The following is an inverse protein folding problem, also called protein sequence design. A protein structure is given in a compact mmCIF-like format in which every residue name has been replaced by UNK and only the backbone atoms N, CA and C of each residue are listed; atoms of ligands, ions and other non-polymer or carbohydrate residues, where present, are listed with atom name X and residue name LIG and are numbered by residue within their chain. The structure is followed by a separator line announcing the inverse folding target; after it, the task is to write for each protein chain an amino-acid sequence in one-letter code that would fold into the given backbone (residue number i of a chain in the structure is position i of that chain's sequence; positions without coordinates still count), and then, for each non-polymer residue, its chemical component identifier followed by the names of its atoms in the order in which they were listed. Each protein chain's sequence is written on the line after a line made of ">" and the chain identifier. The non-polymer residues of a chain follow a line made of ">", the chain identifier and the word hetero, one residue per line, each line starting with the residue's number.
data_IF_883972991597
#
_entry.id   IF_883972991597
#
_cell.length_a   1.000
_cell.length_b   1.000
_cell.length_c   1.000
_cell.angle_alpha   90.00
_cell.angle_beta   90.00
_cell.angle_gamma   90.00
#
_symmetry.space_group_name_H-M   'P 1'
#
loop_
_entity.id
_entity.type
_entity.pdbx_description
1 polymer ?
#
# COMPACT_ATOMS: atom_id res chain seq x y z
N UNK A 1 24.84 -42.04 -7.37
CA UNK A 1 24.65 -41.41 -8.45
C UNK A 1 24.52 -42.41 -9.92
N UNK A 2 24.09 -42.14 -10.83
CA UNK A 2 23.76 -43.73 -11.71
C UNK A 2 24.55 -42.40 -13.22
N UNK A 3 24.71 -43.59 -13.89
CA UNK A 3 25.27 -43.06 -15.20
C UNK A 3 24.41 -42.15 -15.83
N UNK A 4 24.53 -41.31 -16.76
CA UNK A 4 25.62 -41.06 -17.25
C UNK A 4 26.63 -39.99 -16.46
N UNK A 5 26.19 -39.72 -15.42
CA UNK A 5 26.25 -38.51 -14.54
C UNK A 5 27.70 -38.43 -13.74
N UNK A 6 27.70 -40.01 -13.25
CA UNK A 6 28.95 -40.07 -12.56
C UNK A 6 30.32 -40.56 -13.36
N UNK A 7 29.69 -40.13 -14.76
CA UNK A 7 31.18 -41.10 -15.39
C UNK A 7 32.29 -39.98 -15.51
N UNK A 8 31.98 -38.69 -15.29
CA UNK A 8 33.28 -37.54 -15.57
C UNK A 8 33.58 -36.96 -13.93
N UNK A 9 34.49 -37.84 -13.30
CA UNK A 9 34.95 -37.71 -12.05
C UNK A 9 35.98 -36.68 -12.22
N UNK A 10 36.29 -35.79 -12.66
CA UNK A 10 37.11 -34.61 -12.68
C UNK A 10 35.76 -33.55 -12.70
N UNK A 11 34.84 -33.76 -13.50
CA UNK A 11 33.96 -32.86 -13.35
C UNK A 11 33.11 -32.92 -11.91
N UNK A 12 32.69 -33.84 -11.13
CA UNK A 12 32.17 -33.82 -10.52
C UNK A 12 33.07 -33.54 -9.04
N UNK A 13 34.40 -33.88 -9.33
CA UNK A 13 35.16 -32.80 -8.49
C UNK A 13 35.36 -31.29 -8.19
N UNK A 14 35.04 -30.92 -9.14
CA UNK A 14 35.37 -29.59 -9.43
C UNK A 14 33.62 -28.59 -8.99
N UNK A 15 32.56 -29.31 -9.37
CA UNK A 15 31.31 -29.14 -8.79
C UNK A 15 31.36 -29.54 -7.28
N UNK A 16 31.65 -30.12 -6.71
CA UNK A 16 31.43 -30.68 -5.15
C UNK A 16 32.48 -29.46 -4.46
N UNK A 17 33.91 -29.08 -4.75
CA UNK A 17 34.47 -28.45 -4.19
C UNK A 17 34.16 -27.19 -4.47
N UNK A 18 33.39 -26.87 -5.46
CA UNK A 18 32.67 -25.56 -5.81
C UNK A 18 32.04 -25.20 -4.38
N UNK A 19 30.59 -25.92 -4.56
CA UNK A 19 29.68 -25.99 -3.52
C UNK A 19 30.11 -26.00 -2.61
N UNK A 20 30.71 -26.55 -1.83
CA UNK A 20 31.82 -26.93 -0.92
C UNK A 20 32.46 -25.62 -0.48
N UNK A 21 33.19 -24.81 -1.24
CA UNK A 21 33.74 -23.76 -1.18
C UNK A 21 33.06 -22.41 -0.91
N UNK A 22 32.19 -22.56 -1.52
CA UNK A 22 31.10 -21.60 -1.58
C UNK A 22 29.76 -21.45 -0.54
N UNK A 23 29.81 -22.50 0.17
CA UNK A 23 29.19 -22.59 1.69
C UNK A 23 27.42 -23.50 1.29
N UNK A 24 27.50 -23.56 -0.06
CA UNK A 24 26.04 -23.95 -0.74
C UNK A 24 26.08 -25.71 -0.33
N UNK A 25 27.27 -26.50 0.02
CA UNK A 25 26.80 -27.60 1.24
C UNK A 25 28.00 -27.89 2.04
N UNK A 26 27.91 -28.35 2.91
CA UNK A 26 28.97 -29.11 4.24
C UNK A 26 28.86 -27.38 4.98
N UNK A 27 27.97 -26.72 5.43
CA UNK A 27 28.02 -25.26 5.94
C UNK A 27 27.27 -25.90 7.43
N UNK A 28 27.84 -24.87 8.30
CA UNK A 28 26.74 -24.50 9.34
C UNK A 28 27.35 -25.95 10.44
N UNK A 29 26.65 -26.29 11.14
CA UNK A 29 27.28 -27.59 12.21
C UNK A 29 26.51 -28.74 11.82
N UNK A 30 27.66 -30.03 11.51
CA UNK A 30 27.56 -31.46 10.95
C UNK A 30 29.04 -31.76 11.29
N UNK A 31 28.60 -33.21 11.71
CA UNK A 31 29.53 -34.23 11.38
C UNK A 31 30.38 -34.32 10.61
N UNK A 32 31.95 -34.19 11.18
CA UNK A 32 32.91 -34.17 9.73
C UNK A 32 32.90 -35.78 10.00
N UNK A 33 33.67 -36.16 8.52
CA UNK A 33 33.97 -37.69 8.18
C UNK A 33 35.58 -37.78 8.10
N UNK A 34 36.16 -36.29 7.39
CA UNK A 34 37.37 -36.22 7.39
C UNK A 34 37.92 -35.57 8.79
N UNK A 35 38.66 -35.73 9.32
CA UNK A 35 39.34 -34.56 10.60
C UNK A 35 39.79 -33.22 9.74
N UNK A 36 39.61 -32.26 10.69
CA UNK A 36 40.54 -30.50 9.79
C UNK A 36 42.26 -31.33 9.75
N UNK A 37 42.47 -30.64 9.12
CA UNK A 37 44.05 -30.70 8.90
C UNK A 37 44.87 -30.06 9.96
N UNK A 38 45.69 -30.76 10.30
CA UNK A 38 46.54 -30.62 11.83
C UNK A 38 47.42 -29.11 11.58
N UNK A 39 47.92 -29.32 10.40
CA UNK A 39 48.85 -28.07 9.59
C UNK A 39 48.06 -27.06 9.09
N UNK A 40 47.78 -25.85 10.08
CA UNK A 40 46.67 -24.75 9.42
C UNK A 40 47.55 -24.12 8.52
N UNK A 41 46.73 -23.38 7.68
CA UNK A 41 47.73 -22.84 6.65
C UNK A 41 47.25 -21.25 6.31
N UNK A 42 48.00 -20.33 7.36
CA UNK A 42 47.16 -18.77 7.24
C UNK A 42 46.56 -18.15 8.52
N UNK A 43 46.77 -17.16 8.90
CA UNK A 43 46.08 -16.45 9.99
C UNK A 43 45.06 -15.27 9.61
N UNK A 44 43.99 -15.80 9.80
CA UNK A 44 42.65 -15.26 9.73
C UNK A 44 42.01 -14.69 11.41
N UNK A 45 42.06 -12.95 11.25
CA UNK A 45 41.22 -11.95 12.17
C UNK A 45 39.87 -12.05 12.13
N UNK A 46 38.71 -12.60 12.81
CA UNK A 46 37.70 -12.54 12.37
C UNK A 46 36.98 -11.48 13.35
N UNK A 47 36.31 -9.94 13.16
CA UNK A 47 36.04 -8.91 14.11
C UNK A 47 34.64 -8.70 14.15
N UNK A 48 34.19 -9.51 15.40
CA UNK A 48 32.85 -9.21 15.86
C UNK A 48 32.29 -10.96 15.57
N UNK A 49 31.68 -11.18 16.64
CA UNK A 49 31.06 -12.58 16.86
C UNK A 49 29.58 -12.86 16.45
N UNK A 50 29.18 -11.87 16.19
CA UNK A 50 27.76 -11.84 15.14
C UNK A 50 27.74 -13.04 14.18
N UNK A 51 26.50 -13.36 13.59
CA UNK A 51 26.51 -14.68 12.95
C UNK A 51 27.07 -14.73 11.87
N UNK A 52 26.92 -13.98 10.77
CA UNK A 52 28.15 -12.98 9.92
C UNK A 52 29.40 -13.81 10.19
N UNK A 53 30.10 -13.40 11.08
CA UNK A 53 31.59 -13.60 11.77
C UNK A 53 31.73 -15.04 12.27
N UNK A 54 30.83 -15.78 12.89
CA UNK A 54 30.71 -16.69 13.15
C UNK A 54 30.72 -17.98 12.17
N UNK A 55 29.33 -17.95 11.03
CA UNK A 55 29.63 -18.40 9.95
C UNK A 55 30.87 -18.24 9.25
N UNK A 56 31.50 -17.00 8.66
CA UNK A 56 32.65 -17.00 8.08
C UNK A 56 33.90 -17.66 8.97
N UNK A 57 33.98 -17.74 10.14
CA UNK A 57 35.16 -18.29 10.99
C UNK A 57 35.06 -19.82 11.03
N UNK A 58 34.00 -20.56 11.16
CA UNK A 58 33.71 -21.54 10.62
C UNK A 58 34.12 -22.45 9.72
N UNK A 59 33.69 -21.14 8.72
CA UNK A 59 33.70 -21.78 7.37
C UNK A 59 35.63 -22.21 7.03
N UNK A 60 36.23 -20.78 7.37
CA UNK A 60 37.67 -20.61 7.14
C UNK A 60 38.21 -21.69 8.20
N UNK A 61 37.62 -22.34 9.07
CA UNK A 61 38.80 -23.27 10.10
C UNK A 61 38.53 -24.80 9.36
N UNK A 62 36.98 -24.56 8.88
CA UNK A 62 37.04 -26.10 7.90
C UNK A 62 37.66 -26.03 6.60
N UNK A 63 38.22 -25.01 6.41
CA UNK A 63 38.89 -25.15 5.38
C UNK A 63 40.72 -25.10 5.62
N UNK A 64 41.39 -25.45 6.92
CA UNK A 64 42.24 -25.61 7.62
C UNK A 64 43.22 -24.46 7.68
N UNK A 65 42.36 -23.20 8.01
CA UNK A 65 42.87 -22.15 8.10
C UNK A 65 42.85 -21.96 10.12
N UNK A 66 43.87 -20.82 10.57
CA UNK A 66 44.25 -20.96 11.53
C UNK A 66 43.09 -19.14 11.68
N UNK A 67 41.98 -19.27 12.83
CA UNK A 67 41.37 -18.07 12.78
C UNK A 67 40.61 -18.11 14.02
N UNK A 68 40.80 -16.37 14.56
CA UNK A 68 40.72 -15.96 15.87
C UNK A 68 39.73 -14.81 15.71
N UNK A 69 38.74 -14.87 16.63
CA UNK A 69 37.31 -14.04 16.39
C UNK A 69 37.21 -13.55 17.81
N UNK A 70 37.20 -12.14 17.32
CA UNK A 70 37.13 -10.67 18.79
C UNK A 70 36.29 -10.45 18.33
N UNK A 71 35.63 -10.30 19.85
CA UNK A 71 34.18 -10.30 19.94
C UNK A 71 34.11 -9.21 21.37
N UNK A 72 33.80 -7.57 20.76
CA UNK A 72 34.01 -6.38 22.01
C UNK A 72 32.81 -6.79 23.33
N UNK A 73 31.73 -7.81 23.21
CA UNK A 73 30.61 -7.93 24.22
C UNK A 73 31.31 -8.85 25.21
N UNK A 74 30.36 -9.11 26.36
CA UNK A 74 31.01 -10.72 27.05
C UNK A 74 29.73 -11.78 26.23
N UNK A 75 29.44 -11.70 25.27
CA UNK A 75 28.38 -12.82 24.25
C UNK A 75 28.79 -12.52 22.66
N UNK A 76 28.76 -13.75 22.45
CA UNK A 76 28.88 -13.70 20.97
C UNK A 76 26.86 -13.10 20.31
N UNK A 77 27.11 -13.44 19.38
CA UNK A 77 25.64 -13.39 18.23
C UNK A 77 25.56 -12.26 18.05
N UNK A 78 25.74 -11.14 18.77
CA UNK A 78 25.60 -9.67 18.48
C UNK A 78 24.52 -9.48 18.71
N UNK A 79 23.76 -8.75 16.79
CA UNK A 79 22.12 -8.39 17.29
C UNK A 79 21.39 -9.50 17.28
N UNK A 80 21.37 -10.66 17.20
CA UNK A 80 20.87 -11.76 17.82
C UNK A 80 21.23 -11.96 19.66
N UNK A 81 20.10 -11.53 20.13
CA UNK A 81 20.19 -11.37 21.61
C UNK A 81 18.87 -11.71 22.38
N UNK A 82 19.07 -12.74 23.68
CA UNK A 82 18.42 -13.19 23.98
C UNK A 82 18.10 -12.69 25.56
N UNK A 83 17.15 -12.42 25.84
CA UNK A 83 17.13 -12.37 27.87
C UNK A 83 16.74 -13.29 28.36
N UNK A 84 17.22 -13.80 29.55
CA UNK A 84 16.80 -14.71 30.18
C UNK A 84 16.69 -14.80 31.39
N UNK A 85 15.63 -14.46 32.36
CA UNK A 85 15.80 -14.93 34.03
C UNK A 85 14.78 -16.08 34.31
N UNK A 86 15.22 -16.64 34.95
CA UNK A 86 13.99 -17.99 35.32
C UNK A 86 13.76 -18.49 34.43
N UNK A 87 12.59 -18.69 34.15
CA UNK A 87 12.12 -19.61 32.72
C UNK A 87 11.59 -18.70 32.06
N UNK A 88 11.67 -17.33 32.05
CA UNK A 88 11.46 -16.28 30.86
C UNK A 88 12.49 -16.18 30.12
N UNK A 89 12.07 -16.37 28.97
CA UNK A 89 12.82 -15.98 27.55
C UNK A 89 12.41 -14.72 26.89
N UNK A 90 13.22 -14.12 26.30
CA UNK A 90 12.76 -12.91 25.47
C UNK A 90 14.00 -12.52 24.39
N UNK A 91 13.44 -12.61 22.99
CA UNK A 91 14.38 -11.90 22.38
C UNK A 91 14.94 -10.38 21.90
N UNK A 92 15.24 -9.50 22.61
CA UNK A 92 15.76 -7.99 21.96
C UNK A 92 16.42 -7.62 20.76
N UNK A 93 16.05 -9.06 19.85
CA UNK A 93 16.65 -8.81 18.33
C UNK A 93 16.46 -9.41 17.64
N UNK A 94 17.23 -10.41 16.97
CA UNK A 94 16.30 -11.51 15.59
C UNK A 94 15.27 -12.24 16.29
N UNK A 95 14.13 -12.39 16.05
CA UNK A 95 12.94 -13.14 16.21
C UNK A 95 12.39 -14.02 15.45
N UNK A 96 12.43 -13.60 14.59
CA UNK A 96 11.35 -14.03 13.07
C UNK A 96 12.22 -14.83 11.90
N UNK A 97 12.37 -16.11 11.74
CA UNK A 97 12.90 -16.97 10.70
C UNK A 97 11.44 -16.11 9.44
N UNK A 98 12.00 -15.65 8.26
CA UNK A 98 11.14 -14.84 7.29
C UNK A 98 11.20 -15.99 5.98
N UNK A 99 10.18 -16.93 6.03
CA UNK A 99 10.09 -18.07 5.03
C UNK A 99 10.62 -19.35 5.09
N UNK A 100 10.48 -20.62 5.40
CA UNK A 100 11.87 -21.88 5.06
C UNK A 100 12.12 -21.83 3.95
N UNK A 101 11.45 -21.66 2.70
CA UNK A 101 11.74 -22.04 1.22
C UNK A 101 12.73 -21.41 0.39
N UNK A 102 13.99 -22.23 0.18
CA UNK A 102 15.25 -20.81 0.26
C UNK A 102 16.05 -20.75 1.54
N UNK A 103 15.42 -20.53 2.33
CA UNK A 103 16.20 -19.96 3.38
C UNK A 103 17.28 -20.62 3.81
N UNK A 104 18.36 -20.59 4.24
CA UNK A 104 19.57 -21.59 4.88
C UNK A 104 19.38 -21.42 6.23
N UNK A 105 18.60 -20.68 7.07
CA UNK A 105 18.34 -20.98 8.47
C UNK A 105 17.38 -22.32 8.49
N UNK A 106 16.83 -23.01 7.53
CA UNK A 106 16.34 -23.95 7.79
C UNK A 106 16.92 -25.29 7.31
N UNK A 107 18.54 -25.37 6.56
CA UNK A 107 19.15 -25.85 6.83
C UNK A 107 20.01 -26.00 8.72
N UNK A 108 19.60 -24.86 9.23
CA UNK A 108 20.57 -24.35 10.52
C UNK A 108 19.76 -24.91 11.94
N UNK A 109 18.63 -24.70 11.29
CA UNK A 109 17.10 -25.41 12.17
C UNK A 109 17.65 -26.96 12.85
N UNK A 110 17.49 -27.48 11.61
CA UNK A 110 18.04 -29.73 11.52
C UNK A 110 18.80 -29.59 12.63
N UNK A 111 20.01 -28.88 12.03
CA UNK A 111 21.38 -29.05 12.27
C UNK A 111 21.27 -29.27 13.91
N UNK A 112 20.84 -28.31 14.56
CA UNK A 112 20.75 -27.97 15.75
C UNK A 112 19.29 -27.88 16.60
N UNK A 113 18.78 -28.44 15.77
CA UNK A 113 16.97 -29.20 16.73
C UNK A 113 16.43 -27.25 17.20
N UNK A 114 16.21 -26.79 16.43
CA UNK A 114 15.33 -25.77 16.50
C UNK A 114 14.07 -25.73 16.51
N UNK A 115 13.31 -25.40 17.80
CA UNK A 115 11.85 -25.46 17.56
C UNK A 115 11.64 -24.19 17.24
N UNK A 116 10.41 -24.09 16.05
CA UNK A 116 9.70 -23.32 15.38
C UNK A 116 8.50 -23.05 15.43
N UNK A 117 7.71 -21.99 15.77
CA UNK A 117 6.35 -21.85 15.95
C UNK A 117 6.10 -21.49 14.44
N UNK A 118 5.02 -21.38 14.07
CA UNK A 118 4.01 -20.41 12.86
C UNK A 118 3.47 -18.73 13.68
N UNK A 119 4.04 -18.31 13.05
CA UNK A 119 3.25 -16.99 13.36
C UNK A 119 1.84 -16.65 12.85
N UNK A 120 0.82 -16.41 13.52
CA UNK A 120 -0.12 -16.30 13.30
C UNK A 120 -0.58 -14.72 12.85
N UNK A 121 -0.74 -14.39 11.26
CA UNK A 121 -1.02 -12.89 10.84
C UNK A 121 -2.01 -12.25 11.41
N UNK A 122 -3.79 -13.16 12.09
CA UNK A 122 -4.56 -12.31 13.05
C UNK A 122 -3.81 -11.08 13.57
N UNK A 123 -4.08 -9.91 13.39
CA UNK A 123 -3.38 -9.00 14.19
C UNK A 123 -4.64 -7.85 14.31
N UNK A 124 -5.66 -7.93 15.80
CA UNK A 124 -6.47 -6.78 16.02
C UNK A 124 -5.96 -5.65 16.23
N UNK A 125 -6.59 -4.84 15.55
CA UNK A 125 -6.47 -3.42 16.32
C UNK A 125 -7.11 -2.81 16.97
N UNK A 126 -6.14 -1.84 17.96
CA UNK A 126 -7.13 -1.41 19.03
C UNK A 126 -7.04 0.36 19.31
N UNK A 127 -8.13 1.48 19.23
CA UNK A 127 -7.61 2.83 18.80
C UNK A 127 -7.22 2.93 20.31
N UNK A 128 -6.90 4.21 20.84
CA UNK A 128 -6.61 4.97 21.84
C UNK A 128 -7.33 4.87 23.32
N UNK A 129 -8.82 4.45 23.10
CA UNK A 129 -9.65 4.20 23.92
C UNK A 129 -9.53 2.89 24.29
N UNK A 130 -9.16 2.03 23.51
CA UNK A 130 -8.61 0.77 24.05
C UNK A 130 -9.97 -0.14 23.20
N UNK A 131 -10.44 0.49 22.36
CA UNK A 131 -11.76 -0.06 21.83
C UNK A 131 -11.57 -1.12 20.24
N UNK A 132 -11.61 -1.93 20.10
CA UNK A 132 -11.16 -2.74 18.90
C UNK A 132 -11.96 -1.74 17.92
N UNK A 133 -10.88 -1.85 16.65
CA UNK A 133 -10.94 -1.65 15.05
C UNK A 133 -12.33 -1.93 14.59
N UNK A 134 -13.47 -2.30 14.13
CA UNK A 134 -14.27 -2.64 13.39
C UNK A 134 -13.38 -3.24 12.20
N UNK A 135 -14.14 -4.37 11.94
CA UNK A 135 -13.05 -5.12 10.92
C UNK A 135 -13.63 -4.66 9.35
N UNK A 136 -14.66 -4.00 9.22
CA UNK A 136 -14.93 -3.12 7.93
C UNK A 136 -13.83 -2.23 7.66
N UNK A 137 -13.74 -1.22 8.67
CA UNK A 137 -12.95 -0.12 9.09
C UNK A 137 -11.30 -0.46 8.27
N UNK A 138 -10.88 -1.50 9.60
CA UNK A 138 -9.98 -2.10 9.33
C UNK A 138 -9.25 -2.93 7.86
N UNK A 139 -10.20 -3.52 7.45
CA UNK A 139 -9.69 -3.82 5.63
C UNK A 139 -9.48 -2.95 5.19
N UNK A 140 -10.96 -1.61 4.96
CA UNK A 140 -10.70 -0.61 3.94
C UNK A 140 -10.01 0.34 4.22
N UNK A 141 -9.33 0.38 5.38
CA UNK A 141 -7.81 1.25 5.22
C UNK A 141 -6.89 0.40 4.67
N UNK A 142 -6.75 -0.80 5.52
CA UNK A 142 -5.44 -1.38 4.60
C UNK A 142 -5.54 -1.39 3.45
N UNK A 143 -6.77 -2.04 2.56
CA UNK A 143 -6.68 -1.80 1.11
C UNK A 143 -6.30 -0.22 0.69
N UNK A 144 -6.89 0.50 1.08
CA UNK A 144 -6.21 2.17 0.93
C UNK A 144 -4.77 2.01 0.70
N UNK A 145 -3.75 2.00 1.82
CA UNK A 145 -2.56 1.71 2.53
C UNK A 145 -2.17 1.12 0.94
N UNK A 146 -1.79 0.09 0.86
CA UNK A 146 -1.66 -1.07 -0.14
C UNK A 146 -1.81 0.01 -1.50
N UNK A 147 -2.87 0.81 -1.98
CA UNK A 147 -3.04 1.63 -2.90
C UNK A 147 -2.10 2.86 -2.99
N UNK A 148 -1.61 3.36 -1.83
CA UNK A 148 -1.17 4.01 -1.62
C UNK A 148 0.65 4.07 -1.60
N UNK A 149 0.97 2.67 -1.35
CA UNK A 149 2.05 2.12 -2.06
C UNK A 149 2.12 2.05 -3.31
N UNK A 150 1.45 1.32 -3.75
CA UNK A 150 1.37 1.09 -5.32
C UNK A 150 1.27 2.35 -6.19
N UNK A 151 0.65 3.73 -5.75
CA UNK A 151 0.58 4.70 -6.07
C UNK A 151 2.52 5.13 -5.87
N UNK A 152 2.75 4.99 -5.15
CA UNK A 152 4.11 5.56 -4.81
C UNK A 152 5.13 4.67 -6.05
N UNK A 153 5.03 3.86 -6.24
CA UNK A 153 6.12 2.93 -7.09
C UNK A 153 5.52 3.34 -7.77
N UNK A 154 4.06 3.48 -8.53
CA UNK A 154 3.69 4.43 -10.05
C UNK A 154 4.09 5.35 -9.77
N UNK A 155 4.33 6.34 -9.39
CA UNK A 155 5.15 7.47 -9.46
C UNK A 155 6.59 7.17 -9.59
N UNK A 156 7.23 6.48 -8.69
CA UNK A 156 8.79 6.31 -8.89
C UNK A 156 8.88 5.67 -10.29
N UNK A 157 8.27 4.65 -10.77
CA UNK A 157 8.98 4.09 -12.00
C UNK A 157 8.06 4.67 -13.74
N UNK A 158 7.05 4.96 -13.47
CA UNK A 158 6.42 5.46 -14.55
C UNK A 158 6.41 6.87 -14.64
N UNK A 159 6.65 7.75 -13.64
CA UNK A 159 6.52 9.21 -13.75
C UNK A 159 8.10 9.88 -13.66
N UNK A 160 9.06 8.84 -13.27
CA UNK A 160 10.16 9.12 -13.15
C UNK A 160 10.74 10.54 -11.86
N UNK A 161 9.82 10.41 -11.06
CA UNK A 161 9.29 11.23 -10.02
C UNK A 161 10.22 11.06 -8.80
N UNK A 162 11.61 10.79 -8.53
CA UNK A 162 12.58 10.38 -8.05
C UNK A 162 13.52 11.62 -7.02
N UNK A 163 13.58 12.92 -7.61
CA UNK A 163 14.54 13.90 -7.24
C UNK A 163 13.61 15.05 -7.40
N UNK A 164 13.27 15.55 -6.26
CA UNK A 164 12.86 16.89 -5.73
C UNK A 164 13.90 18.28 -5.73
N UNK A 165 13.88 19.01 -7.23
CA UNK A 165 15.32 19.81 -7.20
C UNK A 165 16.42 18.69 -6.86
N UNK A 166 17.56 19.21 -6.10
CA UNK A 166 18.91 18.35 -6.39
C UNK A 166 18.51 17.36 -5.19
N UNK A 167 17.37 16.84 -4.72
CA UNK A 167 17.07 16.06 -3.53
C UNK A 167 16.68 14.82 -3.78
N UNK A 168 17.15 13.37 -3.57
CA UNK A 168 16.13 12.20 -3.90
C UNK A 168 15.09 12.22 -2.97
N UNK A 169 13.61 12.19 -3.62
CA UNK A 169 12.32 11.87 -2.85
C UNK A 169 12.47 10.63 -1.74
N UNK A 170 12.41 10.68 -0.69
CA UNK A 170 11.48 9.87 0.14
C UNK A 170 9.72 8.92 0.02
N UNK A 171 10.24 7.47 0.48
CA UNK A 171 8.94 7.16 0.41
C UNK A 171 7.74 7.66 1.43
N UNK A 172 8.27 8.23 2.10
CA UNK A 172 7.25 9.50 3.20
C UNK A 172 6.65 10.79 2.00
N UNK A 173 7.69 11.16 1.50
CA UNK A 173 7.48 12.59 0.51
C UNK A 173 6.09 12.31 0.09
N UNK A 174 6.51 10.88 -1.04
CA UNK A 174 5.49 10.64 -1.94
C UNK A 174 4.35 10.02 -1.35
N UNK A 175 4.07 9.37 0.05
CA UNK A 175 3.21 9.28 0.38
C UNK A 175 2.41 10.74 0.85
N UNK A 176 3.09 11.09 1.41
CA UNK A 176 2.32 12.84 1.95
C UNK A 176 1.56 13.24 0.46
N UNK A 177 2.77 13.15 -0.89
CA UNK A 177 1.81 14.12 -1.71
C UNK A 177 0.84 13.20 -2.26
N UNK A 178 1.06 12.21 -2.22
CA UNK A 178 -0.25 11.05 -3.04
C UNK A 178 -1.55 11.67 -2.38
N UNK A 179 -1.79 11.22 -0.66
CA UNK A 179 -2.33 11.64 0.25
C UNK A 179 -2.99 13.35 -0.26
N UNK A 180 -2.27 14.18 -0.41
CA UNK A 180 -2.30 15.60 -0.69
C UNK A 180 -3.40 15.74 -2.13
N UNK A 181 -2.93 14.87 -2.89
CA UNK A 181 -3.36 14.90 -4.42
C UNK A 181 -4.84 14.37 -4.25
N UNK A 182 -4.78 13.16 -2.81
CA UNK A 182 -6.71 12.55 -3.11
C UNK A 182 -7.27 13.13 -2.46
N UNK A 183 -6.72 14.16 -1.25
CA UNK A 183 -7.45 15.12 -0.58
C UNK A 183 -8.27 16.22 -2.06
N UNK A 184 -6.96 16.69 -2.63
CA UNK A 184 -7.60 17.83 -3.85
C UNK A 184 -8.89 17.17 -4.64
N UNK A 185 -8.73 15.71 -4.66
CA UNK A 185 -9.56 15.01 -6.17
C UNK A 185 -10.90 14.86 -5.48
N UNK A 186 -10.93 15.17 -4.36
CA UNK A 186 -12.18 14.70 -3.33
C UNK A 186 -12.96 16.21 -3.59
N UNK A 187 -11.84 17.20 -3.19
CA UNK A 187 -12.56 19.03 -3.52
C UNK A 187 -13.26 19.39 -4.77
N UNK A 188 -12.03 18.94 -5.90
CA UNK A 188 -12.81 18.90 -7.37
C UNK A 188 -13.87 18.18 -7.90
N UNK A 189 -13.89 17.00 -7.11
CA UNK A 189 -15.61 16.47 -7.18
C UNK A 189 -16.69 16.95 -6.61
N UNK A 190 -16.24 17.81 -5.29
CA UNK A 190 -16.80 18.63 -4.84
C UNK A 190 -17.90 19.55 -5.21
N UNK A 191 -16.65 20.67 -6.63
CA UNK A 191 -16.66 21.72 -6.90
C UNK A 191 -17.28 21.24 -8.07
N UNK A 192 -17.23 20.28 -9.03
CA UNK A 192 -17.84 19.91 -9.99
C UNK A 192 -19.45 19.32 -10.11
N UNK A 193 -19.25 18.62 -8.76
CA UNK A 193 -21.00 18.18 -8.30
C UNK A 193 -21.94 19.58 -8.20
N UNK A 194 -21.02 20.70 -7.22
CA UNK A 194 -21.84 21.58 -7.07
C UNK A 194 -22.28 22.68 -8.25
N UNK A 195 -20.95 22.66 -9.32
CA UNK A 195 -21.05 23.33 -10.54
C UNK A 195 -22.58 23.00 -11.17
N UNK A 196 -22.55 21.56 -11.12
CA UNK A 196 -23.78 20.86 -11.94
C UNK A 196 -25.00 21.10 -11.40
N UNK A 197 -25.03 21.31 -10.39
CA UNK A 197 -26.34 21.70 -9.38
C UNK A 197 -26.37 23.26 -10.09
N UNK A 198 -25.57 24.66 -9.93
CA UNK A 198 -25.28 25.56 -10.58
C UNK A 198 -26.02 25.79 -11.52
N UNK A 199 -25.26 25.25 -12.83
CA UNK A 199 -25.63 25.14 -14.03
C UNK A 199 -27.37 24.40 -14.36
N UNK A 200 -27.78 23.78 -13.78
CA UNK A 200 -28.95 23.32 -13.71
C UNK A 200 -30.13 24.31 -13.26
N UNK A 201 -30.12 25.11 -11.87
CA UNK A 201 -30.58 26.03 -10.91
C UNK A 201 -30.75 27.34 -12.07
N UNK A 202 -29.67 27.51 -12.75
CA UNK A 202 -29.53 28.73 -14.06
C UNK A 202 -30.51 28.55 -15.28
N UNK A 203 -30.43 27.28 -15.33
CA UNK A 203 -31.10 27.12 -16.37
C UNK A 203 -32.65 27.35 -16.11
N UNK A 204 -33.29 26.85 -14.39
CA UNK A 204 -34.61 26.38 -14.01
C UNK A 204 -34.80 27.95 -13.94
N UNK A 205 -33.78 28.88 -13.44
CA UNK A 205 -34.11 30.00 -13.56
C UNK A 205 -34.63 31.01 -14.71
N UNK A 206 -33.86 30.56 -15.82
CA UNK A 206 -33.76 31.21 -17.26
C UNK A 206 -35.33 30.57 -17.85
N UNK A 207 -35.60 29.23 -17.36
CA UNK A 207 -37.25 28.76 -17.93
C UNK A 207 -38.41 29.44 -17.42
N UNK A 208 -38.37 29.75 -16.00
CA UNK A 208 -38.76 30.57 -15.36
C UNK A 208 -39.47 31.91 -15.36
N UNK A 209 -37.98 32.43 -15.97
CA UNK A 209 -38.18 33.99 -16.24
C UNK A 209 -39.16 34.05 -17.75
N UNK A 210 -38.66 33.35 -18.36
CA UNK A 210 -39.43 33.28 -19.91
C UNK A 210 -41.54 32.24 -19.59
N UNK A 211 -40.83 31.56 -18.49
CA UNK A 211 -42.58 31.24 -18.38
C UNK A 211 -43.29 33.33 -17.53
N UNK A 212 -42.53 33.71 -17.22
CA UNK A 212 -43.11 34.52 -16.84
C UNK A 212 -43.26 35.46 -17.63
N UNK A 213 -42.47 35.90 -18.70
CA UNK A 213 -42.69 36.79 -19.75
C UNK A 213 -43.98 36.13 -20.73
N UNK A 214 -44.02 34.69 -21.22
CA UNK A 214 -45.12 34.30 -21.99
C UNK A 214 -46.47 34.10 -20.88
N UNK A 215 -46.26 34.17 -19.67
CA UNK A 215 -47.86 34.66 -19.04
C UNK A 215 -48.13 35.92 -19.23
N UNK A 216 -47.40 36.82 -19.23
CA UNK A 216 -47.63 38.37 -19.30
C UNK A 216 -48.29 38.61 -20.75
N UNK A 217 -48.02 38.16 -21.77
CA UNK A 217 -48.28 38.18 -22.75
C UNK A 217 -49.17 37.20 -23.27
N UNK A 218 -49.71 35.83 -22.76
CA UNK A 218 -50.87 35.33 -23.16
C UNK A 218 -52.35 36.15 -22.08
N UNK A 219 -51.98 36.89 -21.19
CA UNK A 219 -52.67 37.47 -20.25
C UNK A 219 -53.18 38.78 -21.20
N UNK A 220 -52.63 39.53 -22.14
CA UNK A 220 -52.79 40.34 -23.23
C UNK A 220 -53.42 40.41 -23.81
N UNK A 221 -53.29 38.83 -25.06
CA UNK A 221 -53.49 38.48 -25.82
C UNK A 221 -55.01 37.80 -25.99
N UNK A 222 -55.26 37.48 -24.83
CA UNK A 222 -56.35 36.79 -23.92
C UNK A 222 -57.56 38.27 -23.69
N UNK A 223 -56.98 39.12 -22.99
CA UNK A 223 -57.94 40.53 -23.14
C UNK A 223 -58.44 40.55 -24.22
N UNK A 224 -57.10 41.29 -25.66
CA UNK A 224 -57.18 41.53 -27.03
C UNK A 224 -58.62 40.12 -27.51
N UNK A 225 -58.60 39.08 -27.47
CA UNK A 225 -59.32 38.33 -27.89
C UNK A 225 -61.26 38.66 -27.31
N UNK A 226 -60.97 38.74 -26.15
CA UNK A 226 -62.57 38.79 -25.34
C UNK A 226 -62.81 40.13 -25.51
N UNK A 227 -62.31 41.38 -26.16
CA UNK A 227 -62.89 42.75 -26.38
C UNK A 227 -63.64 42.03 -27.74
N UNK A 228 -62.66 41.49 -28.58
CA UNK A 228 -63.15 41.30 -29.99
C UNK A 228 -64.56 40.03 -29.62
N UNK A 229 -64.44 39.39 -29.05
CA UNK A 229 -65.54 38.27 -29.04
C UNK A 229 -67.05 38.71 -28.68
N UNK A 230 -66.67 40.13 -28.08
CA UNK A 230 -68.59 40.46 -27.50
C UNK A 230 -68.99 41.07 -28.51
N UNK A 231 -68.19 41.34 -29.93
CA UNK A 231 -68.91 42.45 -30.76
C UNK A 231 -69.74 41.49 -31.55
N UNK A 232 -71.12 41.62 -31.88
CA UNK A 232 -72.03 40.92 -33.12
C UNK A 232 -71.12 40.96 -34.59
N UNK A 233 -71.19 42.31 -34.90
CA UNK A 233 -70.35 41.97 -36.16
C UNK A 233 -69.53 42.64 -36.24
N UNK A 234 -68.27 42.00 -37.27
CA UNK A 234 -66.51 41.74 -37.14
C UNK A 234 -66.68 42.02 -38.93
N UNK A 235 -66.20 43.55 -39.32
CA UNK A 235 -64.68 43.55 -40.54
C UNK A 235 -64.03 42.67 -40.84
N UNK A 236 -63.67 42.18 -41.99
CA UNK A 236 -62.71 41.37 -42.65
C UNK A 236 -61.19 41.62 -41.64
N UNK A 237 -60.75 43.12 -41.22
CA UNK A 237 -59.46 43.31 -40.64
C UNK A 237 -59.55 42.96 -38.79
N UNK A 238 -61.21 43.24 -38.45
CA UNK A 238 -61.32 42.32 -36.82
C UNK A 238 -61.30 40.74 -37.17
N UNK A 239 -62.18 40.59 -37.70
CA UNK A 239 -61.88 38.72 -38.34
C UNK A 239 -60.51 38.54 -38.49
N UNK A 240 -59.17 39.36 -38.91
CA UNK A 240 -58.30 38.44 -38.77
C UNK A 240 -57.12 39.10 -38.25
N UNK A 241 -57.88 40.26 -37.48
CA UNK A 241 -57.20 40.06 -35.57
C UNK A 241 -57.53 38.89 -35.05
N UNK A 242 -58.78 38.77 -34.59
CA UNK A 242 -59.10 37.81 -33.98
C UNK A 242 -58.37 36.44 -34.12
N UNK A 243 -58.46 35.96 -35.34
CA UNK A 243 -57.81 34.52 -36.22
C UNK A 243 -55.93 34.72 -35.84
N UNK A 244 -55.57 35.41 -35.81
CA UNK A 244 -54.28 35.92 -35.46
C UNK A 244 -53.84 35.91 -34.06
N UNK A 245 -54.48 36.42 -33.26
CA UNK A 245 -54.32 36.57 -31.88
C UNK A 245 -54.47 35.61 -31.25
N UNK A 246 -55.44 34.58 -31.76
CA UNK A 246 -55.94 33.17 -31.58
C UNK A 246 -54.69 32.20 -31.61
N UNK A 247 -54.37 32.03 -32.68
CA UNK A 247 -53.07 31.47 -33.28
C UNK A 247 -51.97 32.16 -32.17
N UNK A 248 -51.42 32.95 -32.41
CA UNK A 248 -50.77 33.33 -31.41
C UNK A 248 -50.63 33.12 -29.65
N UNK A 249 -51.67 32.94 -29.49
CA UNK A 249 -52.42 32.24 -28.11
C UNK A 249 -51.79 31.01 -27.84
N UNK A 250 -51.95 30.09 -29.01
CA UNK A 250 -52.39 28.81 -29.11
C UNK A 250 -50.58 28.36 -29.39
N UNK A 251 -49.73 29.46 -30.10
CA UNK A 251 -48.24 29.45 -29.85
C UNK A 251 -47.80 29.45 -28.59
N UNK A 252 -48.09 30.34 -28.07
CA UNK A 252 -47.48 30.72 -26.94
C UNK A 252 -47.91 29.41 -25.48
N UNK A 253 -48.87 28.93 -26.29
CA UNK A 253 -49.43 27.98 -25.41
C UNK A 253 -48.42 26.55 -24.79
N UNK A 254 -48.52 26.03 -26.78
CA UNK A 254 -47.34 25.43 -26.77
C UNK A 254 -46.06 25.35 -26.32
N UNK A 255 -45.49 26.69 -26.00
CA UNK A 255 -44.19 27.27 -25.68
C UNK A 255 -44.17 26.79 -24.40
N UNK A 256 -45.45 27.26 -23.60
CA UNK A 256 -45.44 26.87 -21.91
C UNK A 256 -45.46 25.75 -21.56
N UNK A 257 -46.10 24.79 -22.20
CA UNK A 257 -46.16 23.32 -22.12
C UNK A 257 -44.70 22.78 -21.73
N UNK A 258 -43.99 23.02 -23.56
CA UNK A 258 -42.45 22.39 -23.15
C UNK A 258 -41.38 23.07 -22.19
N UNK A 259 -41.65 24.29 -22.02
CA UNK A 259 -41.06 24.85 -21.09
C UNK A 259 -40.98 24.20 -19.07
N UNK A 260 -42.81 24.04 -19.58
CA UNK A 260 -43.05 23.38 -18.05
C UNK A 260 -42.56 22.22 -17.61
N UNK A 261 -42.42 21.07 -19.24
CA UNK A 261 -41.71 20.42 -19.16
C UNK A 261 -40.48 20.13 -18.87
N UNK A 262 -39.57 21.11 -19.77
CA UNK A 262 -37.73 20.90 -19.66
C UNK A 262 -37.86 21.47 -17.89
N UNK A 263 -38.90 22.47 -17.01
CA UNK A 263 -38.49 22.50 -15.61
C UNK A 263 -38.95 21.28 -15.05
N UNK A 264 -39.61 20.88 -15.37
CA UNK A 264 -40.21 18.75 -14.48
C UNK A 264 -38.62 18.14 -14.63
N UNK A 265 -38.15 18.03 -15.69
CA UNK A 265 -37.03 17.31 -15.91
C UNK A 265 -35.62 17.93 -15.45
N UNK A 266 -35.63 19.24 -15.31
CA UNK A 266 -34.31 19.91 -14.39
C UNK A 266 -34.68 19.46 -12.81
N UNK A 267 -35.53 19.39 -12.44
CA UNK A 267 -36.70 19.61 -11.03
C UNK A 267 -35.93 17.78 -10.51
N UNK A 268 -36.04 16.74 -11.48
CA UNK A 268 -35.47 15.94 -11.51
C UNK A 268 -34.40 15.55 -11.50
N UNK A 269 -33.45 16.08 -12.67
CA UNK A 269 -31.87 16.08 -12.22
C UNK A 269 -31.39 16.60 -11.17
N UNK A 270 -32.11 17.64 -10.34
CA UNK A 270 -31.34 18.32 -9.12
C UNK A 270 -32.00 17.36 -8.15
N UNK A 271 -33.10 16.53 -8.07
CA UNK A 271 -33.20 15.54 -7.21
C UNK A 271 -32.31 14.59 -7.36
N UNK A 272 -32.07 13.88 -8.14
CA UNK A 272 -30.81 13.09 -8.28
C UNK A 272 -29.56 13.18 -7.85
N UNK A 273 -29.14 14.42 -8.42
CA UNK A 273 -27.68 15.21 -7.61
C UNK A 273 -28.06 15.02 -6.32
N UNK A 274 -28.95 15.82 -5.64
CA UNK A 274 -28.47 15.95 -4.37
C UNK A 274 -29.09 14.68 -3.90
N UNK A 275 -29.32 14.01 -3.95
CA UNK A 275 -29.48 12.09 -3.32
C UNK A 275 -28.17 11.43 -3.65
N UNK A 276 -27.20 11.91 -4.43
CA UNK A 276 -25.98 11.35 -4.91
C UNK A 276 -24.76 12.13 -4.61
N UNK A 277 -24.36 12.96 -3.25
CA UNK A 277 -23.35 13.96 -2.69
C UNK A 277 -22.14 13.15 -3.33
N UNK A 278 -20.94 13.13 -3.48
CA UNK A 278 -19.48 13.08 -3.79
C UNK A 278 -19.16 12.75 -2.09
N UNK A 279 -18.14 12.66 -2.11
CA UNK A 279 -17.27 12.05 -0.61
C UNK A 279 -17.00 13.46 0.16
N UNK A 280 -17.28 13.43 0.95
CA UNK A 280 -17.25 14.47 1.78
C UNK A 280 -15.63 14.84 2.52
N UNK A 281 -15.05 13.67 2.61
CA UNK A 281 -13.57 13.41 3.12
C UNK A 281 -13.08 12.49 2.15
N UNK A 282 -11.42 12.19 2.08
CA UNK A 282 -10.95 11.34 1.59
C UNK A 282 -10.59 10.38 2.99
N UNK A 283 -9.99 10.49 4.03
CA UNK A 283 -10.28 10.17 4.89
C UNK A 283 -10.68 10.97 6.49
N UNK A 284 -11.12 10.41 7.43
CA UNK A 284 -11.59 10.65 8.50
C UNK A 284 -10.50 10.92 9.62
N UNK A 285 -10.37 11.56 9.92
CA UNK A 285 -9.52 11.60 12.03
C UNK A 285 -9.05 10.26 12.19
N UNK A 286 -10.24 9.42 12.39
CA UNK A 286 -9.95 8.13 12.92
C UNK A 286 -9.19 7.34 11.75
N UNK A 287 -10.21 7.32 10.10
CA UNK A 287 -8.92 6.82 9.47
C UNK A 287 -7.57 7.06 9.08
N UNK A 288 -7.80 8.30 9.43
CA UNK A 288 -5.56 8.71 9.17
C UNK A 288 -5.16 8.09 10.44
N UNK A 289 -5.74 8.21 11.39
CA UNK A 289 -4.89 7.39 12.61
C UNK A 289 -4.89 5.35 12.83
N UNK A 290 -5.77 4.81 11.81
CA UNK A 290 -5.55 3.44 11.49
C UNK A 290 -4.66 3.64 10.43
N UNK A 291 -4.64 4.27 9.49
CA UNK A 291 -3.50 4.52 8.36
C UNK A 291 -2.13 4.79 8.93
N UNK A 292 -2.20 5.56 9.79
CA UNK A 292 -0.36 6.02 11.01
C UNK A 292 -0.26 4.48 10.97
N UNK A 293 -1.17 3.77 11.95
CA UNK A 293 -0.68 2.17 12.73
C UNK A 293 0.17 2.01 11.44
N UNK A 294 -0.40 1.54 10.16
CA UNK A 294 0.39 0.53 9.15
C UNK A 294 1.38 1.54 8.58
N UNK A 295 1.68 2.68 8.46
CA UNK A 295 3.09 3.64 8.10
C UNK A 295 3.77 3.03 9.37
N UNK A 296 3.58 2.90 10.79
CA UNK A 296 4.25 2.75 12.06
C UNK A 296 4.49 1.67 11.70
N UNK A 297 3.95 0.24 11.08
CA UNK A 297 4.33 -1.17 10.99
C UNK A 297 5.18 -1.34 9.80
N UNK A 298 5.19 -0.41 8.87
CA UNK A 298 5.98 -0.49 7.52
C UNK A 298 7.65 0.48 8.06
N UNK A 299 7.54 1.08 9.11
CA UNK A 299 8.88 1.77 9.82
C UNK A 299 9.10 0.77 10.29
N UNK A 300 8.65 0.14 11.35
CA UNK A 300 8.86 -0.98 12.00
C UNK A 300 9.60 -2.38 11.20
N UNK A 301 9.10 -2.94 10.09
CA UNK A 301 9.64 -3.94 9.16
C UNK A 301 11.03 -2.99 8.64
N UNK A 302 11.03 -1.53 8.51
CA UNK A 302 12.39 -1.07 7.85
C UNK A 302 13.27 -0.61 9.10
N UNK A 303 13.07 -0.36 9.96
CA UNK A 303 13.72 0.08 11.65
C UNK A 303 14.39 1.33 11.06
N UNK A 304 13.59 1.93 10.18
CA UNK A 304 13.92 3.90 10.40
C UNK A 304 12.40 4.37 9.97
N UNK A 305 11.91 5.76 10.12
CA UNK A 305 11.22 6.51 9.45
C UNK A 305 11.29 6.69 8.05
N UNK A 306 9.43 6.31 7.24
CA UNK A 306 9.75 6.92 5.95
C UNK A 306 10.05 7.51 5.69
N UNK A 307 10.39 8.91 5.95
CA UNK A 307 11.60 10.19 5.54
C UNK A 307 12.90 9.62 4.96
N UNK A 308 13.28 8.60 5.43
CA UNK A 308 14.97 8.60 5.44
C UNK A 308 14.63 6.93 3.90
N UNK A 309 13.56 6.47 4.33
CA UNK A 309 13.67 5.06 2.91
C UNK A 309 13.69 6.01 1.38
N UNK A 310 14.21 6.02 0.69
CA UNK A 310 14.71 5.81 -0.52
C UNK A 310 13.58 5.72 -1.34
N UNK A 311 12.42 6.61 -1.37
CA UNK A 311 11.42 5.71 -2.97
C UNK A 311 11.92 5.02 -3.84
N UNK A 312 12.76 5.12 -4.25
CA UNK A 312 13.11 4.23 -5.53
C UNK A 312 13.41 2.32 -5.75
N UNK A 313 14.18 2.61 -4.06
CA UNK A 313 15.01 1.65 -3.49
C UNK A 313 14.95 0.88 -2.57
N UNK A 314 13.72 1.05 -1.34
CA UNK A 314 13.50 0.50 -0.09
C UNK A 314 12.94 -0.51 -0.34
N UNK A 315 12.63 -1.20 -1.46
CA UNK A 315 12.08 -2.76 -1.60
C UNK A 315 12.63 -3.18 -2.49
N UNK A 316 13.81 -2.83 -3.09
CA UNK A 316 14.40 -3.65 -3.77
C UNK A 316 15.11 -5.22 -3.49
N UNK A 317 14.72 -5.65 -2.21
CA UNK A 317 14.86 -6.63 -2.18
C UNK A 317 13.82 -7.61 -2.21
N UNK A 318 12.69 -7.62 -2.53
CA UNK A 318 10.89 -7.96 -2.24
C UNK A 318 11.41 -9.33 -3.30
N UNK A 319 11.86 -9.12 -4.38
CA UNK A 319 12.09 -10.11 -5.43
C UNK A 319 12.85 -11.13 -4.91
N UNK A 320 13.15 -11.24 -3.88
CA UNK A 320 13.93 -12.41 -3.01
C UNK A 320 13.41 -13.12 -1.93
N UNK A 321 12.09 -12.49 -1.54
CA UNK A 321 11.38 -13.24 -0.64
C UNK A 321 11.46 -14.55 -0.65
N UNK A 322 11.57 -15.26 1.01
CA UNK A 322 11.83 -16.81 1.01
C UNK A 322 10.49 -16.60 1.22
N UNK A 323 9.95 -18.48 0.74
CA UNK A 323 8.73 -19.12 0.08
C UNK A 323 8.06 -19.38 1.99
N UNK A 324 6.69 -19.65 2.21
CA UNK A 324 6.08 -20.29 3.38
C UNK A 324 5.74 -19.15 4.50
N UNK A 325 5.51 -19.67 5.66
CA UNK A 325 4.79 -18.71 6.60
C UNK A 325 5.92 -18.73 7.73
N UNK A 326 6.22 -17.04 7.94
CA UNK A 326 6.77 -16.41 8.63
C UNK A 326 7.13 -16.92 10.65
N UNK A 327 8.23 -17.88 10.88
CA UNK A 327 7.96 -18.69 12.04
C UNK A 327 8.68 -17.16 13.45
N UNK A 328 8.76 -18.36 14.40
CA UNK A 328 9.17 -17.73 15.80
C UNK A 328 9.83 -18.76 15.97
N UNK A 329 11.41 -18.59 16.80
CA UNK A 329 11.91 -19.68 17.71
C UNK A 329 12.51 -19.51 19.07
N UNK A 330 12.96 -20.37 19.82
CA UNK A 330 14.11 -19.91 20.87
C UNK A 330 15.49 -19.52 20.22
N UNK A 331 15.45 -18.46 19.42
CA UNK A 331 17.25 -18.54 18.87
C UNK A 331 18.08 -18.26 19.55
N UNK A 332 18.47 -18.07 20.65
CA UNK A 332 19.42 -18.00 21.43
C UNK A 332 19.83 -19.28 22.01
N UNK A 333 19.50 -20.67 22.61
CA UNK A 333 19.66 -21.82 23.12
C UNK A 333 20.37 -22.41 22.44
N UNK A 334 20.84 -22.37 21.30
CA UNK A 334 21.51 -23.63 20.79
C UNK A 334 22.78 -22.85 19.57
N UNK A 335 22.54 -21.73 19.39
CA UNK A 335 23.84 -20.58 18.78
C UNK A 335 25.13 -20.75 19.71
N UNK A 336 24.77 -20.34 20.82
CA UNK A 336 25.89 -20.69 22.06
C UNK A 336 26.15 -22.16 22.23
N UNK A 337 25.95 -22.79 21.89
CA UNK A 337 26.08 -24.40 22.15
C UNK A 337 26.99 -24.90 20.79
N UNK A 338 26.47 -24.63 19.75
CA UNK A 338 26.34 -25.40 18.68
C UNK A 338 28.39 -24.91 17.86
N UNK A 339 28.13 -23.80 17.90
CA UNK A 339 29.19 -22.96 16.88
C UNK A 339 30.58 -22.56 18.01
N UNK A 340 30.19 -22.40 19.69
CA UNK A 340 31.46 -21.93 20.63
C UNK A 340 32.37 -23.25 20.92
N UNK A 341 31.99 -24.41 20.75
CA UNK A 341 32.23 -25.38 21.21
C UNK A 341 33.41 -25.67 19.82
N UNK A 342 33.45 -25.07 18.84
CA UNK A 342 34.44 -25.41 17.94
C UNK A 342 35.47 -24.26 17.54
N UNK A 343 35.66 -22.99 17.64
CA UNK A 343 35.82 -21.96 17.89
C UNK A 343 36.44 -21.02 18.84
N UNK A 344 37.75 -20.57 19.30
CA UNK A 344 37.94 -20.20 20.23
C UNK A 344 38.27 -18.19 19.78
N UNK A 345 37.03 -18.07 20.58
CA UNK A 345 36.62 -16.46 20.63
C UNK A 345 36.95 -15.79 22.09
N UNK A 346 38.20 -15.09 21.34
CA UNK A 346 39.16 -13.78 22.52
C UNK A 346 38.07 -12.79 22.85
#
# INVERSE_FOLDING_TARGET
>A
MEVPYNSDLPLLHRIHTFLERNGFINFGIFKRLKPIPTKKHGKVIVIGAGIAGLAAAQQMQQFGLDVIVLESRDRVGGRIATFRKGNYIADLGAMVVTGLGGNPVTTLSKQIDMELHRIRQKCPLYQACGVTVDKEKDEMVEREFNRLLEATSYLSHQLDFNYAGNKPVSLGQALEWIIKLQEKHVKEKQIQHLKSVISLQEQLKLNQNKLIDIREQMQDYHTKLKELEILENRDIQMEFAYRSNKRDLNTLATEWDELQQQAKEIEQKLNVLESSPPSDVYLSSKDRQILDWHFANLEFANATPLSNLSLKHWDQDDDFEFTGNHLTGKFFTIFRIGIICIIQVE
#
